data_IF_141563924701
#
_entry.id   IF_141563924701
#
_cell.length_a   1.000
_cell.length_b   1.000
_cell.length_c   1.000
_cell.angle_alpha   90.00
_cell.angle_beta   90.00
_cell.angle_gamma   90.00
#
_symmetry.space_group_name_H-M   'P 1'
#
loop_
_entity.id
_entity.type
_entity.pdbx_description
1 polymer ?
#
# COMPACT_ATOMS: atom_id res chain seq x y z
N UNK A 1 12.33 19.28 -6.70
CA UNK A 1 13.74 18.70 -5.55
C UNK A 1 12.83 18.67 -4.29
N UNK A 2 12.64 17.53 -3.97
CA UNK A 2 11.98 17.56 -2.83
C UNK A 2 13.41 17.14 -1.62
N UNK A 3 14.20 18.45 -1.21
CA UNK A 3 15.10 18.36 -0.12
C UNK A 3 14.45 19.60 0.73
N UNK A 4 14.79 19.35 2.13
CA UNK A 4 14.46 20.35 2.97
C UNK A 4 15.49 21.70 2.42
N UNK A 5 14.69 22.58 2.90
CA UNK A 5 15.78 23.84 2.87
C UNK A 5 17.20 23.62 3.70
N UNK A 6 16.88 22.89 4.83
CA UNK A 6 17.88 23.12 5.95
C UNK A 6 19.13 21.83 5.41
N UNK A 7 18.31 20.90 4.77
CA UNK A 7 19.62 19.71 3.81
C UNK A 7 20.25 20.13 3.02
N UNK A 8 20.02 21.42 2.44
CA UNK A 8 20.55 21.86 1.03
C UNK A 8 21.44 22.88 2.28
N UNK A 9 21.34 23.25 2.58
CA UNK A 9 23.02 24.57 3.47
C UNK A 9 24.07 23.45 4.21
N UNK A 10 23.67 22.23 4.39
CA UNK A 10 24.41 21.33 5.08
C UNK A 10 24.87 20.15 4.05
N UNK A 11 24.69 20.64 2.67
CA UNK A 11 25.18 19.46 1.33
C UNK A 11 26.23 19.81 1.34
N UNK A 12 27.30 19.56 0.62
CA UNK A 12 28.32 19.54 -0.31
C UNK A 12 27.82 19.56 -1.86
N UNK A 13 28.64 20.45 -2.35
CA UNK A 13 28.26 20.62 -3.52
C UNK A 13 28.07 18.80 -4.84
N UNK A 14 28.82 18.32 -4.00
CA UNK A 14 28.88 16.84 -4.85
C UNK A 14 27.83 15.90 -4.48
N UNK A 15 27.18 16.17 -3.27
CA UNK A 15 26.13 15.57 -2.42
C UNK A 15 25.07 16.11 -3.92
N UNK A 16 25.03 17.52 -3.67
CA UNK A 16 23.51 17.92 -4.10
C UNK A 16 23.71 17.67 -5.52
N UNK A 17 25.07 17.14 -6.42
CA UNK A 17 25.18 16.56 -8.09
C UNK A 17 24.02 15.25 -7.77
N UNK A 18 24.89 14.67 -7.01
CA UNK A 18 24.01 13.05 -6.80
C UNK A 18 22.26 13.11 -6.55
N UNK A 19 22.13 14.07 -5.51
CA UNK A 19 20.54 14.32 -5.45
C UNK A 19 20.30 14.29 -6.97
N UNK A 20 20.37 15.71 -7.32
CA UNK A 20 19.68 15.97 -8.69
C UNK A 20 19.76 15.07 -9.48
N UNK A 21 20.87 14.05 -10.10
CA UNK A 21 20.46 12.83 -10.66
C UNK A 21 19.67 12.21 -10.43
N UNK A 22 19.49 11.51 -9.12
CA UNK A 22 18.59 10.57 -8.84
C UNK A 22 17.14 11.45 -9.06
N UNK A 23 16.98 12.39 -8.40
CA UNK A 23 15.67 13.22 -8.80
C UNK A 23 15.54 12.93 -9.93
N UNK A 24 16.14 13.70 -11.22
CA UNK A 24 16.01 13.02 -12.66
C UNK A 24 15.53 11.80 -12.80
N UNK A 25 16.52 10.70 -12.36
CA UNK A 25 15.96 9.37 -12.69
C UNK A 25 14.93 9.40 -12.12
N UNK A 26 14.20 9.66 -10.83
CA UNK A 26 13.12 9.49 -10.55
C UNK A 26 11.63 9.94 -11.75
N UNK A 27 11.93 11.28 -11.89
CA UNK A 27 11.40 12.15 -12.70
C UNK A 27 10.82 11.33 -14.14
N UNK A 28 11.85 10.65 -14.60
CA UNK A 28 12.00 10.12 -15.62
C UNK A 28 10.95 8.70 -15.67
N UNK A 29 11.70 8.00 -14.48
CA UNK A 29 10.62 6.45 -14.20
C UNK A 29 9.05 6.61 -14.09
N UNK A 30 9.02 8.17 -12.94
CA UNK A 30 7.45 8.56 -13.23
C UNK A 30 6.84 8.64 -14.49
N UNK A 31 7.74 9.52 -14.94
CA UNK A 31 7.30 9.74 -16.74
C UNK A 31 6.58 8.43 -17.28
N UNK A 32 7.62 7.58 -17.51
CA UNK A 32 7.07 6.61 -18.29
C UNK A 32 6.42 5.79 -17.63
N UNK A 33 6.16 5.34 -16.19
CA UNK A 33 5.32 5.17 -15.84
C UNK A 33 3.74 5.52 -16.36
N UNK A 34 3.86 7.01 -15.73
CA UNK A 34 2.71 7.52 -16.01
C UNK A 34 2.37 7.77 -17.72
N UNK A 35 3.19 7.56 -18.63
CA UNK A 35 2.63 7.09 -19.88
C UNK A 35 2.10 5.75 -20.45
N UNK A 36 2.98 5.00 -19.87
CA UNK A 36 2.60 3.36 -19.90
C UNK A 36 0.71 3.22 -18.87
N UNK A 37 0.57 3.56 -18.24
CA UNK A 37 -0.66 3.48 -17.49
C UNK A 37 -1.43 4.26 -18.07
N UNK A 38 -1.37 5.89 -19.01
CA UNK A 38 -2.39 5.89 -19.62
C UNK A 38 -2.25 4.86 -21.15
N UNK A 39 -1.65 4.62 -21.96
CA UNK A 39 -1.78 3.52 -22.40
C UNK A 39 -2.71 2.14 -22.34
N UNK A 40 -2.33 1.55 -21.44
CA UNK A 40 -2.85 0.71 -20.72
C UNK A 40 -4.36 0.83 -20.76
N UNK A 41 -4.58 2.13 -19.81
CA UNK A 41 -6.09 3.15 -20.23
C UNK A 41 -6.68 2.90 -20.74
N UNK A 42 -6.06 3.80 -21.71
CA UNK A 42 -6.52 3.59 -23.30
C UNK A 42 -6.92 2.17 -24.14
N UNK A 43 -6.34 1.28 -23.82
CA UNK A 43 -6.50 0.31 -24.76
C UNK A 43 -7.81 -0.46 -23.59
N UNK A 44 -7.61 -0.36 -22.03
CA UNK A 44 -9.04 -0.73 -21.69
C UNK A 44 -10.15 -0.12 -21.73
N UNK A 45 -9.79 1.02 -22.03
CA UNK A 45 -10.90 1.96 -22.32
C UNK A 45 -12.24 1.52 -23.97
N UNK A 46 -11.09 0.90 -25.02
CA UNK A 46 -11.48 0.42 -26.34
C UNK A 46 -11.94 -1.56 -26.11
N UNK A 47 -11.57 -1.66 -25.11
CA UNK A 47 -11.94 -3.06 -24.73
C UNK A 47 -13.39 -3.35 -24.52
N UNK A 48 -14.21 -4.22 -25.89
CA UNK A 48 -15.23 -4.73 -26.14
C UNK A 48 -15.73 -5.22 -25.52
N UNK A 49 -15.53 -5.97 -24.05
CA UNK A 49 -15.84 -5.99 -22.88
C UNK A 49 -14.71 -6.34 -21.49
N UNK A 50 -14.98 -5.07 -20.80
CA UNK A 50 -14.76 -4.34 -20.03
C UNK A 50 -14.43 -5.92 -18.86
N UNK A 51 -12.85 -6.13 -18.44
CA UNK A 51 -13.20 -7.43 -16.87
C UNK A 51 -13.80 -6.97 -15.86
N UNK A 52 -13.94 -7.87 -14.80
CA UNK A 52 -14.63 -7.15 -13.94
C UNK A 52 -13.41 -6.87 -12.76
N UNK A 53 -13.09 -5.70 -11.88
CA UNK A 53 -12.43 -4.99 -11.29
C UNK A 53 -11.78 -6.18 -10.59
N UNK A 54 -12.52 -7.28 -9.87
CA UNK A 54 -12.04 -7.90 -9.10
C UNK A 54 -10.73 -8.70 -9.57
N UNK A 55 -10.76 -8.98 -11.12
CA UNK A 55 -10.21 -9.86 -11.65
C UNK A 55 -8.82 -9.09 -12.11
N UNK A 56 -9.34 -7.86 -11.76
CA UNK A 56 -7.68 -6.84 -11.71
C UNK A 56 -7.15 -6.24 -10.82
N UNK A 57 -7.60 -6.43 -9.78
CA UNK A 57 -7.09 -5.82 -8.96
C UNK A 57 -7.08 -6.75 -7.59
N UNK A 58 -7.47 -7.70 -7.63
CA UNK A 58 -7.86 -9.23 -6.74
C UNK A 58 -9.19 -8.43 -6.41
N UNK A 59 -9.65 -9.33 -5.29
CA UNK A 59 -10.91 -9.16 -4.31
C UNK A 59 -10.83 -8.19 -3.12
N UNK A 60 -11.38 -6.87 -3.22
CA UNK A 60 -11.36 -6.69 -2.03
C UNK A 60 -11.37 -7.19 -0.56
N UNK A 61 -10.73 -6.75 0.44
CA UNK A 61 -10.28 -7.28 1.44
C UNK A 61 -11.94 -7.40 2.01
N UNK A 62 -12.46 -8.63 2.53
CA UNK A 62 -13.89 -9.28 2.75
C UNK A 62 -13.59 -8.16 4.17
N UNK A 63 -14.74 -7.22 4.30
CA UNK A 63 -15.24 -6.70 5.47
C UNK A 63 -15.24 -7.58 6.94
N UNK A 64 -14.75 -7.95 7.41
CA UNK A 64 -14.97 -8.65 8.57
C UNK A 64 -15.85 -8.03 9.37
N UNK A 65 -17.02 -9.60 9.33
CA UNK A 65 -18.13 -9.17 10.15
C UNK A 65 -17.88 -8.49 11.41
N UNK A 66 -18.50 -7.61 12.00
CA UNK A 66 -18.56 -7.46 13.51
C UNK A 66 -19.21 -8.49 14.17
N UNK A 67 -17.87 -8.93 15.09
CA UNK A 67 -18.32 -10.28 15.75
C UNK A 67 -19.43 -9.64 17.35
N UNK A 68 -20.45 -10.91 16.92
CA UNK A 68 -21.01 -10.86 18.05
C UNK A 68 -20.42 -11.29 19.60
N UNK A 69 -20.78 -10.51 21.34
CA UNK A 69 -20.30 -10.67 21.97
C UNK A 69 -19.96 -12.26 22.78
N UNK A 70 -20.64 -13.29 21.80
CA UNK A 70 -20.40 -13.96 22.14
C UNK A 70 -19.55 -14.57 21.24
N UNK A 71 -19.11 -14.23 20.23
CA UNK A 71 -18.23 -14.75 19.43
C UNK A 71 -16.76 -13.88 20.04
N UNK A 72 -17.02 -13.03 20.26
CA UNK A 72 -15.50 -12.26 20.58
C UNK A 72 -15.10 -13.21 22.45
N UNK A 73 -15.92 -13.21 23.34
CA UNK A 73 -15.69 -14.03 24.27
C UNK A 73 -15.56 -15.41 24.33
N UNK A 74 -15.48 -16.28 23.05
CA UNK A 74 -15.12 -17.32 22.69
C UNK A 74 -13.72 -17.26 21.74
N UNK A 75 -13.19 -16.23 21.53
CA UNK A 75 -12.06 -16.01 20.78
C UNK A 75 -10.99 -15.33 21.64
N UNK A 76 -11.44 -14.51 22.89
CA UNK A 76 -10.79 -14.64 24.30
C UNK A 76 -10.67 -15.97 24.88
N UNK A 77 -11.34 -16.42 25.10
CA UNK A 77 -11.42 -18.12 25.43
C UNK A 77 -10.27 -18.79 25.13
N UNK A 78 -10.13 -18.69 23.60
CA UNK A 78 -9.74 -19.66 23.14
C UNK A 78 -8.28 -19.13 22.98
N UNK A 79 -7.74 -17.59 22.60
CA UNK A 79 -6.46 -17.15 22.91
C UNK A 79 -6.24 -17.34 24.33
N UNK A 80 -6.95 -16.79 25.33
CA UNK A 80 -6.25 -17.27 26.71
C UNK A 80 -5.90 -18.83 27.08
N UNK A 81 -7.00 -19.88 26.44
CA UNK A 81 -6.09 -20.75 26.95
C UNK A 81 -4.97 -21.41 25.85
N UNK A 82 -4.34 -20.49 24.76
CA UNK A 82 -3.32 -20.73 23.69
C UNK A 82 -2.21 -20.34 24.78
N UNK A 83 -2.48 -19.28 25.45
CA UNK A 83 -1.25 -18.32 26.06
C UNK A 83 -1.20 -18.92 27.49
N UNK A 84 -1.76 -20.11 27.94
CA UNK A 84 -1.97 -20.49 29.25
C UNK A 84 -2.25 -19.93 30.30
N UNK A 85 -3.16 -19.02 30.15
CA UNK A 85 -4.31 -18.51 31.05
C UNK A 85 -4.73 -19.64 31.55
N UNK A 86 -5.76 -18.99 33.20
CA UNK A 86 -7.10 -20.20 33.19
C UNK A 86 -8.06 -19.86 33.34
N UNK A 87 -9.46 -20.56 32.79
CA UNK A 87 -10.45 -20.20 33.17
C UNK A 87 -10.91 -19.17 34.50
N UNK A 88 -11.55 -18.30 34.87
CA UNK A 88 -11.76 -18.13 36.18
C UNK A 88 -13.65 -17.81 35.63
N UNK A 89 -14.11 -18.99 36.25
CA UNK A 89 -15.96 -18.56 35.75
C UNK A 89 -16.46 -19.47 35.49
N UNK A 90 -17.35 -20.42 35.91
CA UNK A 90 -18.13 -21.17 35.40
C UNK A 90 -19.65 -19.92 35.94
#
# INVERSE_FOLDING_TARGET
MGIPLRDYDEMTPHELAIFIEENQKREKFMHDERVTQAYLNAVLQRAKRMPKLEKLIGKAPVKKKPMTDKQMLNVIRALNKQMGGKEVGG
#
